data_IF_503322849054
#
_entry.id   IF_503322849054
#
_cell.length_a   1.000
_cell.length_b   1.000
_cell.length_c   1.000
_cell.angle_alpha   90.00
_cell.angle_beta   90.00
_cell.angle_gamma   90.00
#
_symmetry.space_group_name_H-M   'P 1'
#
loop_
_entity.id
_entity.type
_entity.pdbx_description
1 polymer ?
#
# COMPACT_ATOMS: atom_id res chain seq x y z
N UNK A 1 -13.02 -1.88 6.79
CA UNK A 1 -12.42 -3.06 6.63
C UNK A 1 -13.08 -3.30 5.23
N UNK A 2 -13.90 -3.54 4.38
CA UNK A 2 -14.50 -3.45 3.04
C UNK A 2 -13.18 -2.43 2.11
N UNK A 3 -12.83 -1.71 2.34
CA UNK A 3 -11.66 -1.18 1.37
C UNK A 3 -10.32 -1.90 1.18
N UNK A 4 -9.55 -2.37 2.46
CA UNK A 4 -8.45 -2.77 2.88
C UNK A 4 -8.64 -4.37 2.11
N UNK A 5 -9.65 -4.86 2.04
CA UNK A 5 -10.07 -6.38 1.74
C UNK A 5 -10.27 -6.34 0.01
N UNK A 6 -10.79 -5.31 -0.52
CA UNK A 6 -10.75 -4.56 -2.24
C UNK A 6 -9.46 -4.08 -2.81
N UNK A 7 -8.32 -3.59 -1.47
CA UNK A 7 -7.14 -3.33 -2.19
C UNK A 7 -6.37 -3.98 -2.12
N UNK A 8 -6.61 -5.30 -1.61
CA UNK A 8 -6.31 -6.78 -1.66
C UNK A 8 -6.11 -7.82 -3.00
N UNK A 9 -7.47 -7.30 -3.20
CA UNK A 9 -8.17 -8.17 -4.31
C UNK A 9 -7.49 -7.58 -5.49
N UNK A 10 -7.45 -6.31 -5.54
CA UNK A 10 -6.76 -5.95 -6.87
C UNK A 10 -5.46 -5.28 -7.07
N UNK A 11 -4.67 -5.00 -6.41
CA UNK A 11 -3.82 -5.28 -6.11
C UNK A 11 -2.93 -6.73 -6.46
N UNK A 12 -3.41 -7.75 -5.95
CA UNK A 12 -3.18 -9.40 -5.62
C UNK A 12 -1.77 -9.13 -4.60
N UNK A 13 -1.62 -8.40 -4.03
CA UNK A 13 -0.51 -8.26 -3.06
C UNK A 13 -1.01 -9.00 -1.65
N UNK A 14 0.07 -9.59 -0.70
CA UNK A 14 0.09 -10.44 0.27
C UNK A 14 -0.27 -9.24 1.81
N UNK A 15 -1.04 -9.61 2.67
CA UNK A 15 -1.23 -8.56 3.73
C UNK A 15 0.28 -8.08 4.23
N UNK A 16 0.96 -9.00 4.80
CA UNK A 16 2.32 -8.11 4.55
C UNK A 16 3.26 -6.93 3.84
N UNK A 17 2.46 -6.85 2.38
CA UNK A 17 3.14 -6.28 1.66
C UNK A 17 2.51 -4.71 1.71
N UNK A 18 0.84 -5.36 1.72
CA UNK A 18 -0.10 -3.89 2.28
C UNK A 18 0.23 -3.12 3.11
N UNK A 19 0.49 -3.85 4.12
CA UNK A 19 0.61 -2.85 5.87
C UNK A 19 1.82 -2.25 5.49
N UNK A 20 3.12 -2.69 4.74
CA UNK A 20 4.58 -1.92 4.46
C UNK A 20 4.41 -0.81 3.59
N UNK A 21 3.04 -0.60 2.87
CA UNK A 21 3.01 0.67 1.63
C UNK A 21 3.28 1.77 2.60
N UNK A 22 3.63 2.21 1.49
CA UNK A 22 3.80 4.05 2.23
C UNK A 22 3.39 5.28 1.13
N UNK A 23 2.76 6.10 1.34
CA UNK A 23 2.69 6.98 0.22
C UNK A 23 3.83 7.54 -0.95
N UNK A 24 4.97 7.60 0.22
CA UNK A 24 6.03 8.23 -1.18
C UNK A 24 6.66 6.92 -1.94
N UNK A 25 6.14 5.65 -2.12
CA UNK A 25 6.46 5.03 -2.65
C UNK A 25 5.33 4.46 -3.86
N UNK A 26 4.54 5.53 -3.74
CA UNK A 26 3.37 5.60 -4.98
C UNK A 26 4.11 6.72 -5.91
N UNK A 27 4.03 6.16 -6.99
CA UNK A 27 4.24 6.76 -8.42
C UNK A 27 3.72 7.13 -9.45
N UNK A 28 2.99 7.98 -9.20
CA UNK A 28 1.22 8.94 -9.99
C UNK A 28 1.82 8.97 -11.59
N UNK A 29 2.74 9.09 -12.01
CA UNK A 29 3.67 9.57 -12.87
C UNK A 29 3.42 7.94 -14.17
N UNK A 30 3.66 7.29 -13.56
CA UNK A 30 3.67 5.68 -14.18
C UNK A 30 2.83 4.78 -13.39
N UNK A 31 2.13 5.12 -12.51
CA UNK A 31 1.16 4.43 -11.86
C UNK A 31 1.65 3.40 -11.55
N UNK A 32 2.88 3.02 -10.64
CA UNK A 32 3.31 1.96 -9.82
C UNK A 32 3.67 2.26 -8.43
N UNK A 33 3.86 1.07 -7.79
CA UNK A 33 3.73 1.21 -6.52
C UNK A 33 5.13 0.56 -6.05
N UNK A 34 5.97 0.96 -5.41
CA UNK A 34 7.37 0.35 -4.88
C UNK A 34 6.83 -0.19 -3.85
N UNK A 35 7.52 -1.71 -3.61
CA UNK A 35 7.39 -2.79 -2.40
C UNK A 35 9.00 -2.46 -1.96
N UNK A 36 8.69 -2.07 -0.50
CA UNK A 36 10.52 -1.85 -0.10
C UNK A 36 10.16 -3.69 0.61
N UNK A 37 11.48 -3.76 0.85
CA UNK A 37 12.00 -5.34 1.78
C UNK A 37 11.06 -6.30 1.56
N UNK A 38 11.03 -7.14 0.21
CA UNK A 38 10.37 -7.90 -0.28
C UNK A 38 11.09 -9.20 0.56
N UNK A 39 9.72 -10.02 0.93
CA UNK A 39 10.65 -11.40 1.84
C UNK A 39 11.55 -11.95 0.25
N UNK A 40 12.16 -12.03 1.06
CA UNK A 40 13.56 -13.33 0.12
C UNK A 40 14.07 -14.79 0.96
N UNK A 41 14.61 -15.71 0.41
CA UNK A 41 15.14 -16.51 1.79
C UNK A 41 16.74 -16.25 1.58
N UNK A 42 17.43 -15.04 0.62
CA UNK A 42 18.70 -14.28 1.42
C UNK A 42 18.35 -13.32 2.16
N UNK A 43 17.36 -12.86 2.58
CA UNK A 43 16.86 -11.94 3.40
C UNK A 43 16.17 -10.74 2.41
N UNK A 44 15.48 -9.73 3.38
CA UNK A 44 14.57 -8.50 2.06
C UNK A 44 15.41 -7.04 2.64
N UNK A 45 16.30 -6.73 3.04
CA UNK A 45 16.79 -5.91 3.05
C UNK A 45 17.24 -5.22 1.54
N UNK A 46 16.59 -4.26 1.48
CA UNK A 46 16.88 -3.47 -0.19
C UNK A 46 16.30 -4.44 -1.26
N UNK A 47 15.75 -5.68 -1.25
CA UNK A 47 14.98 -5.97 -2.16
C UNK A 47 13.56 -5.67 -2.55
N UNK A 48 13.94 -4.34 -3.09
CA UNK A 48 12.69 -3.36 -3.79
C UNK A 48 12.13 -3.47 -5.29
N UNK A 49 11.04 -3.83 -5.46
CA UNK A 49 10.03 -4.39 -6.69
C UNK A 49 8.86 -3.50 -6.43
N UNK A 50 8.71 -3.02 -7.75
CA UNK A 50 7.10 -2.11 -8.23
C UNK A 50 6.15 -2.94 -8.57
N UNK A 51 4.96 -2.68 -8.52
CA UNK A 51 3.82 -3.42 -9.16
C UNK A 51 2.94 -2.22 -9.95
N UNK A 52 2.44 -2.68 -10.76
CA UNK A 52 1.50 -1.69 -11.47
C UNK A 52 0.48 -1.71 -10.94
N UNK A 53 -0.06 -0.31 -10.52
CA UNK A 53 -1.37 0.30 -10.03
C UNK A 53 -2.64 -0.59 -11.06
N UNK A 54 -3.19 -0.88 -11.26
CA UNK A 54 -4.49 -0.86 -12.23
C UNK A 54 -5.33 0.31 -11.64
N UNK A 55 -6.27 0.44 -13.02
CA UNK A 55 -7.21 1.34 -12.90
C UNK A 55 -8.06 0.88 -11.30
N UNK A 56 -8.66 -0.57 -11.17
CA UNK A 56 -9.71 -0.57 -10.05
C UNK A 56 -8.17 -0.39 -9.03
N UNK A 57 -7.51 -0.67 -8.95
CA UNK A 57 -6.94 -0.28 -7.58
C UNK A 57 -6.68 1.18 -7.34
N UNK A 58 -6.27 1.86 -8.36
CA UNK A 58 -6.41 3.03 -8.18
C UNK A 58 -7.63 3.35 -7.43
N UNK A 59 -8.73 3.20 -7.80
CA UNK A 59 -10.15 3.47 -7.31
C UNK A 59 -10.46 3.67 -6.07
N UNK A 60 -9.25 2.39 -5.49
CA UNK A 60 -9.41 1.69 -3.83
C UNK A 60 -8.69 3.09 -3.28
N UNK A 61 -7.31 2.51 -3.83
CA UNK A 61 -6.48 3.91 -3.48
C UNK A 61 -7.01 5.45 -3.10
N UNK A 62 -7.56 5.84 -4.17
CA UNK A 62 -8.52 7.20 -3.90
C UNK A 62 -9.27 7.26 -2.83
N UNK A 63 -10.20 5.94 -3.08
CA UNK A 63 -11.23 6.29 -1.50
C UNK A 63 -10.44 6.30 -0.36
N UNK A 64 -9.18 5.31 -0.03
CA UNK A 64 -8.49 4.94 0.93
C UNK A 64 -7.87 6.40 1.26
N UNK A 65 -7.69 7.19 0.22
CA UNK A 65 -6.97 8.67 0.42
C UNK A 65 -8.14 9.65 1.22
N UNK A 66 -9.79 9.32 0.99
CA UNK A 66 -10.23 10.44 1.45
C UNK A 66 -10.30 10.97 2.45
N UNK A 67 -10.54 12.45 2.77
CA UNK A 67 -10.22 12.34 4.28
C UNK A 67 -10.54 11.91 5.53
N UNK A 68 -12.36 11.51 5.19
CA UNK A 68 -13.12 10.93 6.02
C UNK A 68 -13.11 9.42 6.16
N UNK A 69 -12.52 8.76 5.41
CA UNK A 69 -12.08 7.47 5.48
C UNK A 69 -10.68 7.61 6.22
N UNK A 70 -9.21 8.34 5.80
CA UNK A 70 -8.14 8.68 6.77
C UNK A 70 -8.40 8.83 8.05
N UNK A 71 -9.45 9.51 8.14
CA UNK A 71 -9.57 9.63 9.98
C UNK A 71 -9.75 8.52 10.82
N UNK A 72 -10.14 7.37 10.25
CA UNK A 72 -10.63 6.14 10.43
C UNK A 72 -9.46 5.62 10.75
N UNK A 73 -8.14 5.85 10.29
CA UNK A 73 -7.17 4.65 10.18
C UNK A 73 -5.97 5.85 11.52
N UNK A 74 -6.10 5.15 12.39
CA UNK A 74 -5.12 5.75 13.45
C UNK A 74 -3.66 5.27 13.19
N UNK A 75 -3.37 5.94 12.57
CA UNK A 75 -1.63 6.37 11.41
C UNK A 75 -0.51 6.72 12.93
N UNK A 76 0.99 6.36 13.16
CA UNK A 76 1.15 6.92 13.91
C UNK A 76 2.04 7.52 12.92
N UNK A 77 2.55 7.32 12.07
CA UNK A 77 3.06 8.22 10.70
C UNK A 77 2.10 8.92 9.70
N UNK A 78 2.43 9.71 9.30
CA UNK A 78 1.89 10.25 8.31
C UNK A 78 2.17 9.68 6.90
N UNK A 79 3.31 9.31 6.70
CA UNK A 79 3.68 8.71 5.18
C UNK A 79 2.78 6.79 4.81
N UNK A 80 2.37 6.34 6.00
CA UNK A 80 1.90 4.85 5.98
C UNK A 80 0.83 5.02 5.19
N UNK A 81 0.08 4.30 4.25
CA UNK A 81 -1.04 3.92 3.69
C UNK A 81 -2.20 3.14 4.47
N UNK A 82 -1.42 2.11 5.70
CA UNK A 82 -2.44 1.57 6.70
C UNK A 82 -1.87 1.50 7.71
N UNK A 83 -3.00 2.08 8.80
CA UNK A 83 -2.25 2.23 10.13
C UNK A 83 -1.81 0.83 11.06
N UNK A 84 -0.98 0.92 12.05
CA UNK A 84 -0.80 0.20 12.85
C UNK A 84 0.88 -0.65 12.24
N UNK A 85 2.16 -0.10 12.60
CA UNK A 85 3.16 -0.88 13.25
C UNK A 85 2.99 -0.65 14.58
N UNK A 86 2.79 -1.81 14.82
CA UNK A 86 2.73 -2.40 16.41
C UNK A 86 4.39 -3.15 16.69
#
# INVERSE_FOLDING_TARGET
MHLICMLAITSCRRQAEITRLEFRDFDKEFNTWQLRDIKNPNGSKGNYKSFIVSEDCQKVIDLLMQPDVRKRFKSKTEGDLMPLRS
#
